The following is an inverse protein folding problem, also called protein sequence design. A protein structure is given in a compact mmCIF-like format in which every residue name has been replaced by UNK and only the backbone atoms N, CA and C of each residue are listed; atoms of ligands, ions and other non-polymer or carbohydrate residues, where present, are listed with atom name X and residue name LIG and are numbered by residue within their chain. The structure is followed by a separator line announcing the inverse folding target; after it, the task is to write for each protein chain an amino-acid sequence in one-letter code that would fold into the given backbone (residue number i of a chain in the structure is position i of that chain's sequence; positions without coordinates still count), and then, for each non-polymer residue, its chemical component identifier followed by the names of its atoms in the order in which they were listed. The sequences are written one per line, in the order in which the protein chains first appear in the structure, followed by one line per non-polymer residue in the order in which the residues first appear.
data_IF_352190884199
#
_entry.id   IF_352190884199
#
_cell.length_a   1.000
_cell.length_b   1.000
_cell.length_c   1.000
_cell.angle_alpha   90.00
_cell.angle_beta   90.00
_cell.angle_gamma   90.00
#
_symmetry.space_group_name_H-M   'P 1'
#
loop_
_entity.id
_entity.type
_entity.pdbx_description
1 polymer ?
#
# COMPACT_ATOMS: atom_id res chain seq x y z
N UNK A 1 0.03 -18.72 11.95
CA UNK A 1 1.16 -17.97 11.31
C UNK A 1 2.05 -19.12 10.76
N UNK A 2 2.54 -18.74 9.58
CA UNK A 2 3.23 -19.18 8.15
C UNK A 2 3.98 -18.55 8.13
N UNK A 3 5.52 -18.94 8.05
CA UNK A 3 6.52 -18.25 7.90
C UNK A 3 6.73 -18.79 6.20
N UNK A 4 7.64 -18.18 5.46
CA UNK A 4 8.46 -17.96 3.87
C UNK A 4 9.43 -17.48 3.56
N UNK A 5 10.45 -17.87 3.07
CA UNK A 5 11.70 -17.22 2.76
C UNK A 5 11.69 -16.65 1.43
N UNK A 6 12.44 -15.83 0.83
CA UNK A 6 12.13 -15.33 -0.62
C UNK A 6 13.53 -14.28 -0.51
N UNK A 7 14.54 -15.40 -1.04
CA UNK A 7 16.11 -14.54 -1.04
C UNK A 7 16.28 -14.29 0.36
N UNK A 8 16.45 -13.27 0.61
CA UNK A 8 16.72 -12.50 2.29
C UNK A 8 15.62 -12.07 2.81
N UNK A 9 14.57 -11.92 2.38
CA UNK A 9 13.37 -11.49 3.18
C UNK A 9 12.42 -12.73 3.64
N UNK A 10 12.02 -12.31 5.34
CA UNK A 10 11.30 -12.97 5.65
C UNK A 10 9.78 -12.90 5.54
N UNK A 11 8.78 -13.77 4.88
CA UNK A 11 7.68 -13.30 5.04
C UNK A 11 6.62 -13.93 6.16
N UNK A 12 5.78 -13.67 6.78
CA UNK A 12 4.87 -13.86 7.80
C UNK A 12 3.27 -13.80 7.30
N UNK A 13 2.79 -14.53 7.23
CA UNK A 13 1.23 -14.72 6.87
C UNK A 13 0.62 -14.85 7.95
N UNK A 14 -0.63 -14.29 8.41
CA UNK A 14 -1.50 -14.09 9.19
C UNK A 14 -2.68 -14.06 8.84
N UNK A 15 -3.22 -14.55 9.86
CA UNK A 15 -4.94 -14.60 9.80
C UNK A 15 -5.53 -13.68 10.70
N UNK A 16 -6.07 -12.46 10.02
CA UNK A 16 -7.25 -11.52 10.07
C UNK A 16 -7.02 -10.55 10.76
N UNK A 17 -6.04 -10.73 11.84
CA UNK A 17 -4.52 -9.45 12.51
C UNK A 17 -3.22 -9.79 12.51
N UNK A 18 -2.16 -8.93 12.64
CA UNK A 18 -1.18 -9.11 13.20
C UNK A 18 -1.17 -9.70 14.59
N UNK A 19 0.55 -10.04 14.93
CA UNK A 19 0.32 -10.38 16.11
C UNK A 19 0.50 -9.71 17.47
N UNK A 20 -0.51 -9.50 18.87
CA UNK A 20 -0.14 -8.27 19.68
C UNK A 20 0.99 -8.18 20.55
N UNK A 21 0.78 -6.86 20.55
CA UNK A 21 2.42 -6.28 20.61
C UNK A 21 3.41 -6.39 19.76
N UNK A 22 3.12 -6.29 18.66
CA UNK A 22 3.84 -6.86 17.52
C UNK A 22 5.16 -5.27 17.36
N UNK A 23 6.53 -4.82 17.28
CA UNK A 23 7.19 -4.16 17.33
C UNK A 23 7.15 -3.35 16.00
N UNK A 24 6.60 -2.61 15.45
CA UNK A 24 6.30 -1.51 14.78
C UNK A 24 7.59 -0.32 14.39
N UNK A 25 8.15 -0.69 13.57
CA UNK A 25 9.09 0.86 12.36
C UNK A 25 8.51 1.96 12.62
N UNK A 26 9.22 3.09 12.35
CA UNK A 26 9.06 4.17 12.22
C UNK A 26 8.24 4.73 10.84
N UNK A 27 8.84 3.65 9.77
CA UNK A 27 8.00 3.54 8.43
C UNK A 27 7.48 2.56 8.16
N UNK A 28 6.74 2.46 7.71
CA UNK A 28 6.14 0.86 6.71
C UNK A 28 5.31 1.52 5.79
N UNK A 29 5.71 -0.11 4.55
CA UNK A 29 5.50 0.17 3.39
C UNK A 29 3.86 -0.71 3.23
N UNK A 30 2.99 -0.44 2.66
CA UNK A 30 1.62 -1.00 2.77
C UNK A 30 1.14 -1.40 1.10
N UNK A 31 0.83 -2.01 1.19
CA UNK A 31 -0.18 -2.43 0.00
C UNK A 31 -1.57 -3.15 0.12
N UNK A 32 -2.33 -3.46 -0.85
CA UNK A 32 -3.74 -4.36 -0.58
C UNK A 32 -3.77 -5.11 -1.78
N UNK A 33 -4.73 -6.30 -1.22
CA UNK A 33 -5.49 -6.89 -2.66
C UNK A 33 -6.69 -7.25 -2.00
N UNK A 34 -7.83 -7.12 -3.21
CA UNK A 34 -8.96 -6.96 -2.68
C UNK A 34 -9.67 -8.19 -4.00
N UNK A 35 -10.84 -8.43 -4.22
CA UNK A 35 -11.76 -9.10 -4.81
C UNK A 35 -11.75 -8.12 -5.99
N UNK A 36 -11.76 -7.28 -6.39
CA UNK A 36 -11.47 -6.21 -7.66
C UNK A 36 -11.51 -4.89 -7.27
N UNK A 37 -11.17 -4.09 -8.06
CA UNK A 37 -11.20 -2.54 -8.25
C UNK A 37 -12.29 -1.78 -7.74
N UNK A 38 -13.49 -2.17 -7.63
CA UNK A 38 -14.74 -1.59 -7.13
C UNK A 38 -14.77 -0.92 -5.86
N UNK A 39 -14.37 0.20 -4.96
CA UNK A 39 -14.76 0.60 -3.84
C UNK A 39 -16.00 0.05 -3.42
N UNK A 40 -17.16 0.38 -4.01
CA UNK A 40 -18.61 0.09 -3.62
C UNK A 40 -18.53 -1.53 -3.57
N UNK A 41 -18.23 -2.63 -4.74
CA UNK A 41 -18.74 -4.31 -4.70
C UNK A 41 -17.76 -5.03 -4.19
N UNK A 42 -15.75 -4.20 -3.86
CA UNK A 42 -15.34 -5.28 -3.71
C UNK A 42 -14.87 -5.04 -2.42
N UNK A 43 -14.19 -6.73 -2.04
CA UNK A 43 -13.63 -6.46 -0.58
C UNK A 43 -12.73 -6.42 -0.35
N UNK A 44 -11.86 -6.08 1.15
CA UNK A 44 -10.43 -6.08 1.07
C UNK A 44 -9.71 -7.59 1.05
N UNK A 45 -8.98 -8.65 1.03
CA UNK A 45 -8.59 -9.51 1.02
C UNK A 45 -7.28 -9.96 1.61
N UNK A 46 -6.50 -8.95 1.35
CA UNK A 46 -5.50 -9.06 2.10
C UNK A 46 -4.73 -7.95 2.32
N UNK A 47 -3.53 -7.19 3.44
CA UNK A 47 -2.80 -6.82 3.55
C UNK A 47 -1.77 -6.68 3.85
N UNK A 48 -0.88 -6.26 3.02
CA UNK A 48 1.18 -6.41 2.98
C UNK A 48 1.55 -5.27 3.52
N UNK A 49 2.30 -5.41 4.79
CA UNK A 49 2.85 -4.64 5.54
C UNK A 49 4.42 -4.88 5.10
N UNK A 50 5.08 -4.47 4.82
CA UNK A 50 6.55 -4.53 4.51
C UNK A 50 7.76 -3.25 5.85
N UNK A 51 7.98 -4.11 7.35
CA UNK A 51 8.65 -3.28 7.98
C UNK A 51 10.57 -3.20 7.55
N UNK A 52 10.71 -3.61 6.69
CA UNK A 52 11.74 -3.57 6.41
C UNK A 52 12.39 -4.31 4.75
N UNK A 53 13.35 -4.37 4.52
CA UNK A 53 13.52 -4.80 2.89
C UNK A 53 13.13 -6.40 3.19
N UNK A 54 13.58 -6.57 4.41
CA UNK A 54 13.60 -8.16 4.88
C UNK A 54 12.64 -8.72 5.90
N UNK A 55 11.56 -7.79 5.85
CA UNK A 55 10.46 -8.70 7.06
C UNK A 55 9.23 -7.54 6.45
N UNK A 56 8.65 -9.09 6.29
CA UNK A 56 7.23 -8.66 5.57
C UNK A 56 5.92 -9.14 6.23
N UNK A 57 4.96 -8.65 6.24
CA UNK A 57 3.99 -9.53 6.84
C UNK A 57 2.54 -9.40 6.32
N UNK A 58 1.96 -10.37 5.78
CA UNK A 58 0.94 -10.11 5.07
C UNK A 58 -0.26 -10.62 6.02
N UNK A 59 -1.35 -10.06 6.26
CA UNK A 59 -2.66 -10.11 6.60
C UNK A 59 -3.60 -10.81 5.64
N UNK A 60 -4.09 -11.78 5.65
CA UNK A 60 -4.92 -12.67 5.25
C UNK A 60 -6.64 -12.09 5.79
N UNK A 61 -7.31 -11.80 5.08
CA UNK A 61 -8.92 -11.97 5.81
C UNK A 61 -9.89 -12.55 5.33
N UNK A 62 -10.51 -13.09 6.55
CA UNK A 62 -11.40 -14.24 6.24
C UNK A 62 -12.94 -13.71 5.70
N UNK A 63 -13.78 -14.24 4.57
CA UNK A 63 -15.34 -14.15 4.33
C UNK A 63 -15.71 -13.88 5.55
N UNK A 64 -15.48 -14.67 6.74
CA UNK A 64 -16.78 -15.30 7.21
C UNK A 64 -16.39 -13.77 8.77
N UNK A 65 -15.55 -13.05 8.80
CA UNK A 65 -14.64 -11.78 8.88
C UNK A 65 -15.07 -10.36 8.36
N UNK A 66 -16.36 -10.32 7.53
CA UNK A 66 -16.70 -9.22 6.58
C UNK A 66 -17.07 -7.81 7.82
N UNK A 67 -17.07 -8.16 9.65
CA UNK A 67 -17.32 -6.97 10.48
C UNK A 67 -16.12 -7.01 11.24
N UNK A 68 -15.31 -5.89 10.60
CA UNK A 68 -14.37 -5.28 11.25
C UNK A 68 -14.34 -4.66 12.34
N UNK A 69 -15.34 -4.70 12.86
CA UNK A 69 -15.76 -4.09 14.58
C UNK A 69 -14.53 -3.51 15.46
N UNK A 70 -13.71 -4.20 15.57
CA UNK A 70 -13.06 -4.37 16.59
C UNK A 70 -11.62 -2.86 16.57
N UNK A 71 -12.04 -2.28 17.11
CA UNK A 71 -11.07 -1.57 17.25
C UNK A 71 -9.33 -1.58 17.71
N UNK A 72 -9.83 -2.64 18.37
CA UNK A 72 -8.48 -3.33 19.25
C UNK A 72 -7.28 -4.31 18.34
N UNK A 73 -7.67 -4.36 16.66
CA UNK A 73 -6.64 -4.72 15.88
C UNK A 73 -5.56 -4.06 15.89
N UNK A 74 -4.44 -5.04 15.77
CA UNK A 74 -2.96 -3.85 15.55
C UNK A 74 -2.87 -3.57 14.53
N UNK A 75 -3.32 -3.63 13.23
CA UNK A 75 -3.53 -3.59 12.02
C UNK A 75 -4.25 -2.03 12.30
N UNK A 76 -5.09 -1.83 12.69
CA UNK A 76 -5.71 -0.89 12.94
C UNK A 76 -5.02 0.20 13.64
N UNK A 77 -4.11 0.11 14.64
CA UNK A 77 -3.00 0.39 15.65
C UNK A 77 -1.95 1.66 14.29
N UNK A 78 -1.77 0.81 13.11
CA UNK A 78 -0.29 1.30 13.02
C UNK A 78 -1.03 1.81 11.63
N UNK A 79 -2.40 1.63 11.51
CA UNK A 79 -3.15 2.75 10.33
C UNK A 79 -3.26 4.19 10.76
N UNK A 80 -3.78 3.69 11.98
CA UNK A 80 -4.03 5.17 13.10
C UNK A 80 -3.14 5.86 13.55
N UNK A 81 -1.56 5.26 13.73
CA UNK A 81 -0.70 6.09 14.10
C UNK A 81 0.10 6.84 13.12
N UNK A 82 -0.12 8.35 13.35
CA UNK A 82 0.16 9.45 12.55
C UNK A 82 1.76 9.46 12.63
N UNK A 83 2.42 9.25 13.66
CA UNK A 83 3.70 8.95 14.08
C UNK A 83 4.40 8.02 13.13
N UNK A 84 3.67 7.19 12.83
CA UNK A 84 5.04 6.37 11.45
C UNK A 84 3.98 6.43 9.83
N UNK A 85 5.63 7.25 9.63
CA UNK A 85 5.08 6.80 7.96
C UNK A 85 4.94 5.90 7.15
N UNK A 86 3.61 6.15 6.43
CA UNK A 86 3.00 4.92 5.43
C UNK A 86 3.71 5.23 4.27
N UNK A 87 4.34 4.53 3.12
CA UNK A 87 4.46 4.34 2.38
C UNK A 87 3.45 3.59 1.85
N UNK A 88 2.96 3.66 0.15
CA UNK A 88 2.48 3.25 -0.89
C UNK A 88 2.60 3.53 -2.18
N UNK A 89 2.23 2.54 -2.92
CA UNK A 89 2.21 2.96 -4.49
C UNK A 89 0.96 2.97 -4.88
N UNK A 90 0.31 4.17 -5.52
CA UNK A 90 -1.18 4.58 -5.44
C UNK A 90 -2.03 4.38 -4.60
N UNK A 91 -1.50 5.00 -3.50
CA UNK A 91 -1.54 5.36 -1.90
C UNK A 91 -3.62 5.51 -2.05
N UNK A 92 -4.20 6.16 -2.96
CA UNK A 92 -5.65 6.59 -3.62
C UNK A 92 -6.32 5.52 -3.39
N UNK A 93 -5.88 4.40 -3.60
CA UNK A 93 -6.87 3.26 -3.80
C UNK A 93 -6.66 2.27 -2.33
N UNK A 94 -5.85 2.35 -2.10
CA UNK A 94 -5.21 1.19 -0.86
C UNK A 94 -5.87 1.52 0.52
N UNK A 95 -5.34 3.38 0.71
CA UNK A 95 -6.53 4.08 1.99
C UNK A 95 -7.34 3.82 1.67
N UNK A 96 -8.07 4.32 0.43
CA UNK A 96 -10.07 3.77 0.41
C UNK A 96 -10.50 2.90 0.88
N UNK A 97 -9.73 1.78 0.30
CA UNK A 97 -10.08 0.62 0.48
C UNK A 97 -9.83 0.13 2.12
N UNK A 98 -8.81 0.74 2.63
CA UNK A 98 -8.54 0.64 4.23
C UNK A 98 -9.75 1.39 5.31
N UNK A 99 -9.67 2.58 4.62
CA UNK A 99 -11.55 3.37 5.14
C UNK A 99 -12.47 2.50 5.42
N UNK A 100 -12.74 2.43 4.05
CA UNK A 100 -14.27 1.74 4.12
C UNK A 100 -14.17 0.44 4.88
N UNK A 101 -13.05 -0.52 4.91
CA UNK A 101 -13.32 -1.54 5.69
C UNK A 101 -12.82 -1.54 7.04
N UNK A 102 -11.89 -0.32 7.71
CA UNK A 102 -11.77 -0.35 8.98
C UNK A 102 -12.44 1.12 10.02
N UNK A 103 -12.81 1.98 9.03
CA UNK A 103 -12.79 3.36 8.96
C UNK A 103 -11.88 3.92 9.86
N UNK A 104 -10.37 3.26 8.95
CA UNK A 104 -9.34 3.87 9.43
C UNK A 104 -8.64 5.12 9.47
N UNK A 105 -8.57 5.91 10.23
CA UNK A 105 -7.53 7.59 10.13
C UNK A 105 -6.19 7.46 9.66
N UNK A 106 -6.19 7.24 8.42
CA UNK A 106 -4.38 7.12 7.58
C UNK A 106 -4.34 8.70 7.52
N UNK A 107 -2.76 8.64 8.13
CA UNK A 107 -2.24 9.87 7.72
C UNK A 107 -1.08 10.00 7.52
N UNK A 108 -0.21 10.48 7.54
CA UNK A 108 1.49 10.61 7.40
C UNK A 108 1.75 9.75 6.08
N UNK A 109 1.32 10.20 4.79
CA UNK A 109 1.41 8.97 3.23
C UNK A 109 2.55 9.99 2.61
N UNK A 110 3.24 8.38 2.07
CA UNK A 110 3.87 8.64 0.83
C UNK A 110 3.48 7.77 -0.17
N UNK A 111 3.57 8.97 -0.98
CA UNK A 111 3.15 7.85 -2.38
C UNK A 111 3.97 7.99 -3.59
N UNK A 112 4.62 6.90 -3.72
CA UNK A 112 5.56 6.54 -5.01
C UNK A 112 4.77 7.12 -6.52
N UNK A 113 3.64 6.41 -6.42
CA UNK A 113 3.38 7.32 -7.88
C UNK A 113 2.97 8.30 -8.23
N UNK A 114 2.94 9.16 -7.10
CA UNK A 114 2.65 10.72 -7.13
C UNK A 114 4.12 11.37 -7.15
N UNK A 115 4.82 10.72 -6.24
CA UNK A 115 6.21 11.55 -6.52
C UNK A 115 6.34 11.10 -7.85
N UNK A 116 6.33 10.06 -8.40
CA UNK A 116 7.22 9.65 -9.91
C UNK A 116 6.61 10.61 -10.70
N UNK A 117 5.07 10.64 -10.47
CA UNK A 117 4.10 12.00 -11.61
C UNK A 117 5.12 13.57 -11.69
N UNK A 118 5.37 13.41 -10.45
CA UNK A 118 6.15 14.88 -9.92
C UNK A 118 7.43 15.21 -10.32
N UNK A 119 8.24 14.03 -11.06
CA UNK A 119 9.50 14.36 -10.85
C UNK A 119 9.66 13.36 -12.15
N UNK A 120 9.27 12.23 -13.34
CA UNK A 120 9.19 11.82 -14.51
C UNK A 120 8.18 12.07 -15.09
N UNK A 121 8.47 13.53 -15.37
CA UNK A 121 7.72 14.08 -16.10
C UNK A 121 7.95 13.88 -17.69
N UNK A 122 8.94 13.03 -18.23
CA UNK A 122 9.28 12.60 -19.57
C UNK A 122 8.57 11.41 -19.66
N UNK A 123 7.93 10.79 -19.05
CA UNK A 123 7.43 9.69 -19.41
C UNK A 123 5.75 9.25 -18.63
N UNK A 124 5.15 8.83 -19.31
CA UNK A 124 3.54 8.14 -19.01
C UNK A 124 3.93 6.56 -17.56
N UNK A 125 4.85 6.14 -17.86
CA UNK A 125 5.18 5.26 -17.20
C UNK A 125 5.27 5.01 -15.76
N UNK A 126 4.52 4.77 -14.76
CA UNK A 126 4.11 5.83 -13.41
C UNK A 126 3.92 3.88 -12.66
N UNK A 127 4.04 3.00 -13.39
CA UNK A 127 3.48 1.61 -12.73
C UNK A 127 4.53 0.91 -11.60
N UNK A 128 4.15 0.71 -10.73
CA UNK A 128 4.99 -0.18 -9.99
C UNK A 128 6.44 -0.86 -10.36
N UNK A 129 6.17 -1.97 -11.28
CA UNK A 129 6.97 -2.16 -12.18
C UNK A 129 8.07 -1.45 -13.16
N UNK A 130 7.73 -0.53 -13.79
CA UNK A 130 8.03 0.34 -14.63
C UNK A 130 9.12 1.07 -13.19
N UNK A 131 8.61 1.37 -12.21
CA UNK A 131 9.78 2.41 -11.51
C UNK A 131 10.81 1.43 -10.75
N UNK A 132 10.04 -0.01 -10.20
CA UNK A 132 11.42 -0.89 -9.94
C UNK A 132 12.15 -0.67 -10.92
N UNK A 133 11.98 -1.56 -12.03
CA UNK A 133 12.60 -1.54 -13.17
C UNK A 133 13.69 -0.34 -13.64
N UNK A 134 13.14 0.94 -13.77
CA UNK A 134 14.17 2.15 -13.96
C UNK A 134 14.97 2.68 -12.81
N UNK A 135 14.40 2.54 -12.16
CA UNK A 135 14.86 3.30 -10.37
C UNK A 135 16.28 2.05 -9.53
N UNK A 136 15.72 1.23 -10.05
CA UNK A 136 16.28 0.05 -8.66
C UNK A 136 16.72 -0.95 -9.50
N UNK A 137 16.68 -1.24 -10.88
CA UNK A 137 17.51 -1.98 -11.93
C UNK A 137 16.50 -3.78 -11.47
N UNK A 138 15.14 -3.72 -11.06
CA UNK A 138 14.12 -4.91 -10.85
C UNK A 138 13.52 -5.06 -11.56
N UNK A 139 13.33 -6.16 -12.06
CA UNK A 139 11.91 -6.83 -12.72
C UNK A 139 10.96 -7.65 -11.94
N UNK A 140 9.88 -6.79 -11.73
CA UNK A 140 8.68 -7.61 -11.24
C UNK A 140 8.19 -8.16 -11.44
N UNK A 141 7.56 -9.45 -11.55
CA UNK A 141 6.83 -10.28 -12.35
C UNK A 141 5.23 -10.01 -11.94
N UNK A 142 4.33 -9.62 -12.79
CA UNK A 142 3.40 -9.37 -12.24
C UNK A 142 1.73 -10.26 -13.05
N UNK A 143 2.30 -11.99 -12.77
CA UNK A 143 1.63 -12.75 -13.25
C UNK A 143 0.46 -12.77 -12.25
N UNK A 144 0.58 -12.96 -11.00
CA UNK A 144 -0.25 -13.08 -10.02
C UNK A 144 -1.47 -11.64 -9.65
N UNK A 145 -1.41 -10.53 -10.56
CA UNK A 145 -1.91 -9.17 -10.25
C UNK A 145 -3.40 -9.64 -10.27
N UNK A 146 -3.98 -10.39 -11.19
CA UNK A 146 -5.64 -10.72 -11.40
C UNK A 146 -5.58 -11.92 -11.06
N UNK A 147 -4.89 -12.57 -9.97
CA UNK A 147 -5.13 -14.04 -9.38
C UNK A 147 -6.33 -13.77 -8.42
N UNK A 148 -6.96 -14.89 -7.57
CA UNK A 148 -8.19 -15.03 -6.82
C UNK A 148 -7.38 -14.56 -5.59
N UNK A 149 -7.45 -13.40 -5.15
CA UNK A 149 -7.25 -13.07 -3.48
C UNK A 149 -8.09 -13.95 -2.65
N UNK A 150 -9.09 -13.84 -2.79
CA UNK A 150 -10.26 -14.55 -2.10
C UNK A 150 -10.25 -15.84 -1.60
N UNK A 151 -8.97 -16.75 -1.69
CA UNK A 151 -9.08 -18.14 -2.16
C UNK A 151 -8.71 -18.22 -0.79
N UNK A 152 -9.28 -19.20 -0.19
CA UNK A 152 -8.94 -19.76 1.47
C UNK A 152 -7.35 -19.59 1.68
N UNK A 153 -7.13 -20.06 0.88
CA UNK A 153 -5.49 -20.64 1.02
C UNK A 153 -4.78 -20.09 -0.50
N UNK A 154 -3.57 -18.84 -0.03
CA UNK A 154 -2.95 -18.56 -0.80
C UNK A 154 -2.03 -19.07 -1.41
N UNK A 155 -1.56 -19.32 -2.59
CA UNK A 155 -0.26 -19.53 -3.29
C UNK A 155 1.12 -19.27 -2.77
N UNK A 156 1.77 -20.22 -2.72
CA UNK A 156 3.21 -19.25 -2.57
C UNK A 156 3.89 -18.39 -3.45
N UNK A 157 3.24 -18.88 -4.77
CA UNK A 157 3.59 -17.46 -6.02
C UNK A 157 2.68 -16.14 -5.34
N UNK A 158 1.47 -16.31 -5.24
CA UNK A 158 0.48 -15.01 -4.41
C UNK A 158 1.17 -14.39 -3.03
N UNK A 159 1.72 -15.37 -2.50
CA UNK A 159 2.54 -14.67 -1.49
C UNK A 159 3.87 -13.67 -1.52
N UNK A 160 4.68 -14.83 -2.57
CA UNK A 160 5.95 -14.03 -3.27
C UNK A 160 5.41 -12.64 -3.76
N UNK A 161 4.56 -12.35 -4.63
CA UNK A 161 4.14 -11.65 -5.90
C UNK A 161 3.60 -10.29 -4.15
N UNK A 162 2.71 -10.44 -3.40
CA UNK A 162 2.47 -9.62 -2.83
C UNK A 162 3.34 -9.15 -1.87
N UNK A 163 4.54 -9.79 -1.04
CA UNK A 163 5.57 -9.35 -0.51
C UNK A 163 6.49 -9.00 -1.36
N UNK A 164 6.43 -9.05 -2.52
CA UNK A 164 7.37 -7.58 -3.76
C UNK A 164 6.77 -6.69 -4.12
N UNK A 165 5.59 -6.45 -4.09
CA UNK A 165 4.76 -4.91 -3.83
C UNK A 165 5.24 -4.34 -3.16
N UNK A 166 5.75 -4.46 -1.97
CA UNK A 166 5.89 -3.57 -0.89
C UNK A 166 7.63 -3.66 -0.38
N UNK A 167 8.23 -4.91 -0.99
CA UNK A 167 9.50 -4.51 0.38
C UNK A 167 10.46 -3.57 -0.76
N UNK A 168 10.13 -2.86 -1.93
CA UNK A 168 11.05 -2.36 -2.78
C UNK A 168 10.42 -1.14 -2.80
N UNK A 169 9.34 -0.50 -1.87
CA UNK A 169 8.53 0.79 -1.83
C UNK A 169 9.62 2.02 -0.94
N UNK A 170 10.27 0.92 -0.08
CA UNK A 170 11.73 1.84 0.46
C UNK A 170 12.54 3.01 0.22
N UNK A 171 13.14 1.52 -0.99
CA UNK A 171 14.29 2.02 -2.21
C UNK A 171 13.88 3.01 -2.88
N UNK A 172 12.11 2.75 -3.66
CA UNK A 172 11.51 4.23 -4.69
C UNK A 172 11.75 5.23 -3.62
N UNK A 173 10.99 4.99 -2.53
CA UNK A 173 10.89 6.58 -1.60
C UNK A 173 12.01 7.02 -1.61
N UNK A 174 13.31 6.22 -1.32
CA UNK A 174 14.52 7.18 -1.10
C UNK A 174 14.95 7.84 -2.75
N UNK A 175 15.16 7.07 -3.33
CA UNK A 175 15.04 7.58 -5.15
C UNK A 175 14.36 8.65 -4.93
N UNK A 176 12.76 8.51 -5.48
CA UNK A 176 12.07 9.56 -5.34
C UNK A 176 11.73 10.80 -4.59
N UNK A 177 12.17 10.21 -3.25
CA UNK A 177 12.27 11.76 -2.57
C UNK A 177 13.76 12.79 -2.91
N UNK A 178 14.55 11.70 -3.37
CA UNK A 178 16.42 12.75 -3.64
C UNK A 178 15.81 13.37 -5.22
N UNK A 179 14.85 12.75 -6.18
CA UNK A 179 14.59 13.30 -7.17
C UNK A 179 13.49 14.36 -7.08
N UNK A 180 12.82 14.37 -5.99
CA UNK A 180 12.18 15.52 -5.84
C UNK A 180 12.76 16.86 -4.72
N UNK A 181 13.67 16.64 -4.21
CA UNK A 181 14.69 17.59 -3.38
C UNK A 181 15.49 18.15 -4.39
N UNK A 182 15.59 17.38 -5.88
CA UNK A 182 16.89 17.92 -6.82
C UNK A 182 16.10 19.17 -7.62
N UNK A 183 14.48 18.48 -7.96
CA UNK A 183 13.91 19.22 -8.55
C UNK A 183 13.04 20.49 -8.22
N UNK A 184 13.35 20.49 -7.05
CA UNK A 184 12.88 21.66 -5.54
C UNK A 184 11.21 21.76 -6.07
N UNK A 185 10.60 20.25 -6.05
CA UNK A 185 9.44 19.43 -5.81
C UNK A 185 8.79 19.04 -4.59
N UNK A 186 9.87 18.74 -3.72
CA UNK A 186 9.26 18.02 -2.26
C UNK A 186 7.97 18.71 -1.67
N UNK A 187 7.86 19.89 -1.48
CA UNK A 187 6.90 20.99 -0.53
C UNK A 187 6.09 20.49 -1.41
N UNK A 188 5.57 20.69 -2.64
CA UNK A 188 4.55 20.07 -3.94
C UNK A 188 3.82 18.55 -3.14
N UNK A 189 5.01 17.89 -3.28
CA UNK A 189 4.58 16.71 -3.24
C UNK A 189 4.38 16.18 -1.49
N UNK A 190 4.90 17.01 -0.55
CA UNK A 190 4.43 16.92 1.30
C UNK A 190 2.72 17.48 0.62
N UNK A 191 2.40 18.89 0.29
CA UNK A 191 0.87 19.32 0.46
C UNK A 191 0.01 18.41 -0.33
N UNK A 192 0.37 17.69 -1.82
CA UNK A 192 -0.33 16.39 -2.43
C UNK A 192 -0.62 15.22 -1.58
N UNK A 193 0.44 14.80 -0.85
CA UNK A 193 0.17 13.72 0.16
C UNK A 193 -0.53 13.96 1.97
N UNK A 194 -0.05 14.72 2.18
CA UNK A 194 -1.11 15.46 3.15
C UNK A 194 -2.71 15.64 2.53
N UNK A 195 -3.11 16.01 1.29
CA UNK A 195 -4.52 16.35 0.85
C UNK A 195 -5.25 14.70 0.16
N UNK A 196 -4.40 13.72 0.17
CA UNK A 196 -4.31 12.41 -0.54
C UNK A 196 -5.76 11.88 0.58
N UNK A 197 -5.83 12.63 1.98
CA UNK A 197 -7.10 11.93 2.68
C UNK A 197 -8.30 12.49 2.51
N UNK A 198 -8.42 13.72 1.99
CA UNK A 198 -9.00 14.06 1.68
C UNK A 198 -9.58 14.02 0.15
N UNK A 199 -8.92 13.95 -0.89
CA UNK A 199 -9.65 13.19 -2.11
C UNK A 199 -9.60 11.94 -2.12
N UNK A 200 -9.37 10.69 -0.94
CA UNK A 200 -10.05 9.99 -0.65
C UNK A 200 -11.10 9.78 0.06
N UNK A 201 -11.90 11.14 0.47
CA UNK A 201 -13.29 11.00 1.14
C UNK A 201 -13.94 11.43 0.19
N UNK A 202 -13.51 12.32 -0.76
CA UNK A 202 -14.54 12.45 -2.11
C UNK A 202 -14.92 11.25 -2.57
N UNK A 203 -13.83 10.59 -3.31
CA UNK A 203 -14.23 8.94 -4.28
C UNK A 203 -15.25 8.25 -3.35
N UNK A 204 -15.02 8.11 -1.91
CA UNK A 204 -15.84 7.36 -1.56
C UNK A 204 -17.35 8.20 -1.14
N UNK A 205 -17.65 9.09 -1.78
CA UNK A 205 -18.74 10.70 -1.58
C UNK A 205 -19.15 10.18 -3.36
N UNK A 206 -18.49 9.45 -4.46
CA UNK A 206 -18.83 9.19 -5.33
C UNK A 206 -18.42 10.27 -6.14
N UNK A 207 -17.50 10.64 -6.12
CA UNK A 207 -16.24 12.03 -6.71
C UNK A 207 -15.26 11.80 -7.92
N UNK A 208 -15.23 10.38 -8.19
CA UNK A 208 -14.04 9.69 -8.53
C UNK A 208 -13.61 10.15 -9.71
N UNK A 209 -14.71 10.45 -10.52
CA UNK A 209 -14.32 10.80 -11.96
C UNK A 209 -14.35 12.37 -12.25
N UNK A 210 -14.93 13.35 -10.71
CA UNK A 210 -15.14 13.97 -11.14
C UNK A 210 -13.47 15.25 -10.58
N UNK A 211 -13.85 16.30 -11.39
CA UNK A 211 -12.41 17.29 -10.98
C UNK A 211 -13.00 18.50 -10.67
N UNK A 212 -13.00 18.48 -8.92
CA UNK A 212 -13.86 19.16 -8.31
C UNK A 212 -13.45 20.84 -8.66
N UNK A 213 -12.24 21.25 -8.75
CA UNK A 213 -11.25 22.18 -9.32
C UNK A 213 -11.52 22.51 -10.95
N UNK A 214 -12.25 21.83 -11.61
CA UNK A 214 -12.44 22.01 -13.35
C UNK A 214 -13.61 23.21 -13.67
N UNK A 215 -13.44 23.88 -14.48
CA UNK A 215 -14.03 25.03 -14.85
C UNK A 215 -15.50 24.29 -15.33
#
# INVERSE_FOLDING_TARGET
MKTFKFGESKIFLHQDDLPAKIKTPKVVAIDTETTGLSLIRDRLCLIQFAFSKEECHLVQFSKKNSKFNNKNLEVLKILNDHKIQKIFHYARFDVAILRKTFQADIENIFCTKLASKLVRTYTDKHGLKELCKELLAVDLNKSQQSSDWSAEKLSENQIRYASYDVIHLFALKERLQRMLEREKRLDIAKSLFSFLPTRIKLDLLDFTDTDIFSH
#
